data_IF_378681624015
#
_entry.id   IF_378681624015
#
_cell.length_a   1.000
_cell.length_b   1.000
_cell.length_c   1.000
_cell.angle_alpha   90.00
_cell.angle_beta   90.00
_cell.angle_gamma   90.00
#
_symmetry.space_group_name_H-M   'P 1'
#
loop_
_entity.id
_entity.type
_entity.pdbx_description
1 polymer ?
#
# COMPACT_ATOMS: atom_id res chain seq x y z
N UNK A 1 -22.16 15.91 36.08
CA UNK A 1 -22.32 14.70 35.45
C UNK A 1 -22.32 14.75 33.84
N UNK A 2 -22.61 16.23 32.85
CA UNK A 2 -22.72 16.75 31.64
C UNK A 2 -22.00 17.48 31.62
N UNK A 3 -20.58 17.57 32.19
CA UNK A 3 -19.47 18.22 32.20
C UNK A 3 -18.53 17.33 31.95
N UNK A 4 -18.25 15.56 32.51
CA UNK A 4 -17.30 15.11 32.27
C UNK A 4 -17.33 14.44 30.99
N UNK A 5 -18.76 14.31 30.37
CA UNK A 5 -19.25 13.67 28.91
C UNK A 5 -18.95 14.53 27.77
N UNK A 6 -18.78 15.90 28.12
CA UNK A 6 -18.51 16.99 27.12
C UNK A 6 -16.67 16.83 26.95
N UNK A 7 -16.17 16.95 27.94
CA UNK A 7 -14.68 16.70 27.83
C UNK A 7 -13.96 15.33 27.53
N UNK A 8 -14.66 14.41 27.91
CA UNK A 8 -14.37 13.44 27.13
C UNK A 8 -14.75 12.97 25.77
N UNK A 9 -16.01 13.51 24.90
CA UNK A 9 -16.26 13.83 23.93
C UNK A 9 -15.23 14.27 22.76
N UNK A 10 -14.55 15.64 23.92
CA UNK A 10 -13.86 16.36 22.76
C UNK A 10 -12.51 15.58 22.73
N UNK A 11 -11.89 15.19 23.95
CA UNK A 11 -11.08 14.22 24.31
C UNK A 11 -10.89 13.44 22.55
N UNK A 12 -12.02 12.69 22.57
CA UNK A 12 -12.39 11.59 21.42
C UNK A 12 -12.01 11.94 20.54
N UNK A 13 -12.80 13.80 20.07
CA UNK A 13 -12.39 14.26 19.06
C UNK A 13 -10.69 14.17 18.21
N UNK A 14 -10.14 14.54 19.29
CA UNK A 14 -8.63 14.63 19.22
C UNK A 14 -7.72 13.62 18.51
N UNK A 15 -8.47 12.39 18.71
CA UNK A 15 -7.68 11.14 18.89
C UNK A 15 -8.09 10.77 17.40
N UNK A 16 -9.12 11.33 16.55
CA UNK A 16 -9.54 10.64 15.33
C UNK A 16 -8.96 12.15 14.02
N UNK A 17 -8.44 10.88 13.23
CA UNK A 17 -7.48 11.82 11.79
C UNK A 17 -8.45 11.06 10.66
N UNK A 18 -9.04 12.44 9.81
CA UNK A 18 -9.81 11.86 8.41
C UNK A 18 -8.55 12.12 7.34
N UNK A 19 -8.17 11.45 6.82
CA UNK A 19 -7.70 11.15 5.47
C UNK A 19 -8.26 11.16 4.10
N UNK A 20 -8.18 11.89 3.01
CA UNK A 20 -9.17 11.07 1.96
C UNK A 20 -8.58 12.24 0.59
N UNK A 21 -8.82 11.75 -0.66
CA UNK A 21 -8.53 12.48 -1.52
C UNK A 21 -9.47 12.17 -2.85
N UNK A 22 -9.56 13.76 -3.56
CA UNK A 22 -10.26 13.30 -4.64
C UNK A 22 -9.89 13.28 -5.90
N UNK A 23 -9.67 12.53 -7.45
CA UNK A 23 -9.05 12.73 -7.99
C UNK A 23 -10.08 12.38 -9.50
N UNK A 24 -10.19 13.51 -10.66
CA UNK A 24 -10.54 13.05 -11.98
C UNK A 24 -10.01 12.98 -12.85
N UNK A 25 -9.74 12.47 -13.80
CA UNK A 25 -8.50 12.36 -14.58
C UNK A 25 -8.86 11.87 -15.79
N UNK A 26 -8.48 13.13 -17.33
CA UNK A 26 -9.58 12.58 -18.62
C UNK A 26 -7.57 11.97 -18.97
N UNK A 27 -7.85 10.58 -19.62
CA UNK A 27 -6.93 10.25 -20.36
C UNK A 27 -7.28 10.05 -21.45
N UNK A 28 -6.20 10.56 -22.83
CA UNK A 28 -6.39 10.24 -23.96
C UNK A 28 -5.16 9.19 -24.30
N UNK A 29 -5.02 8.59 -25.37
CA UNK A 29 -4.43 7.27 -25.89
C UNK A 29 -4.68 7.48 -27.50
N UNK A 30 -3.18 8.16 -28.09
CA UNK A 30 -2.69 7.97 -29.73
C UNK A 30 -1.68 6.83 -29.55
N UNK A 31 -1.99 5.35 -29.94
CA UNK A 31 -0.96 4.79 -30.16
C UNK A 31 -0.74 4.28 -31.62
N UNK A 32 0.13 3.37 -31.95
CA UNK A 32 0.66 3.44 -33.62
C UNK A 32 -0.24 1.52 -33.49
N UNK A 33 -1.34 1.73 -34.74
CA UNK A 33 -1.55 0.63 -35.56
C UNK A 33 -2.69 0.01 -33.86
N UNK A 34 -3.34 1.36 -33.40
CA UNK A 34 -4.05 0.76 -32.59
C UNK A 34 -5.21 1.69 -32.65
N UNK A 35 -6.73 1.67 -32.29
CA UNK A 35 -7.62 2.85 -32.26
C UNK A 35 -7.49 3.54 -30.53
N UNK A 36 -7.35 4.91 -31.50
CA UNK A 36 -7.52 6.08 -30.36
C UNK A 36 -8.05 5.89 -29.06
N UNK A 37 -8.33 5.66 -28.29
CA UNK A 37 -8.96 5.36 -26.78
C UNK A 37 -9.08 7.12 -26.25
N UNK A 38 -10.07 7.59 -25.53
CA UNK A 38 -10.25 8.02 -24.51
C UNK A 38 -10.90 7.66 -23.62
N UNK A 39 -10.59 8.36 -22.11
CA UNK A 39 -11.46 7.26 -20.66
C UNK A 39 -11.43 8.58 -20.32
N UNK A 40 -12.55 8.58 -18.83
CA UNK A 40 -12.56 9.66 -18.11
C UNK A 40 -12.81 8.87 -16.40
N UNK A 41 -11.80 8.70 -16.14
CA UNK A 41 -11.69 8.24 -14.62
C UNK A 41 -11.95 8.99 -13.13
N UNK A 42 -12.48 8.36 -12.12
CA UNK A 42 -12.13 9.26 -11.03
C UNK A 42 -11.83 7.88 -9.89
N UNK A 43 -10.71 8.84 -8.82
CA UNK A 43 -10.46 8.16 -7.58
C UNK A 43 -11.36 8.77 -6.17
N UNK A 44 -11.97 8.03 -5.41
CA UNK A 44 -12.23 9.11 -4.27
C UNK A 44 -11.84 7.85 -3.09
N UNK A 45 -10.36 7.92 -1.90
CA UNK A 45 -9.93 7.59 -0.98
C UNK A 45 -10.58 8.04 0.23
N UNK A 46 -11.43 7.62 1.55
CA UNK A 46 -11.38 8.32 2.77
C UNK A 46 -10.28 7.30 3.51
N UNK A 47 -10.13 7.47 4.35
CA UNK A 47 -9.70 6.76 5.91
C UNK A 47 -9.34 7.66 7.24
N UNK A 48 -9.93 6.90 7.70
CA UNK A 48 -10.08 7.09 9.55
C UNK A 48 -8.91 6.46 10.29
N UNK A 49 -8.12 7.29 10.96
CA UNK A 49 -7.07 6.75 11.76
C UNK A 49 -7.61 7.22 13.28
N UNK A 50 -7.38 6.43 14.24
CA UNK A 50 -7.92 6.56 15.85
C UNK A 50 -6.43 6.10 16.61
N UNK A 51 -6.03 7.03 17.13
CA UNK A 51 -5.09 7.05 18.53
C UNK A 51 -5.95 6.20 19.60
N UNK A 52 -5.73 4.70 19.83
CA UNK A 52 -6.46 4.17 20.71
C UNK A 52 -5.90 4.19 22.11
N UNK A 53 -4.30 4.75 21.93
CA UNK A 53 -3.44 5.44 23.16
C UNK A 53 -2.53 5.92 22.79
N UNK A 54 -1.16 5.82 23.40
CA UNK A 54 -0.32 6.84 23.36
C UNK A 54 1.13 5.61 22.26
N UNK A 55 0.47 4.43 22.64
CA UNK A 55 1.42 3.52 21.74
C UNK A 55 0.84 3.09 20.57
N UNK A 56 -0.98 2.98 20.19
CA UNK A 56 -1.33 2.39 19.95
C UNK A 56 -2.62 3.28 18.38
N UNK A 57 -2.22 3.40 17.05
CA UNK A 57 -2.72 3.91 16.04
C UNK A 57 -3.09 2.54 15.96
N UNK A 58 -4.92 2.78 14.96
CA UNK A 58 -5.40 1.88 14.20
C UNK A 58 -5.99 2.43 12.70
N UNK A 59 -6.24 2.27 11.73
CA UNK A 59 -6.42 3.18 10.65
C UNK A 59 -7.50 1.96 9.63
N UNK A 60 -8.58 2.56 9.45
CA UNK A 60 -9.54 2.13 7.96
C UNK A 60 -9.84 3.04 6.80
N UNK A 61 -9.76 2.03 6.12
CA UNK A 61 -9.47 3.23 4.64
C UNK A 61 -10.30 2.29 3.48
N UNK A 62 -11.55 3.34 3.28
CA UNK A 62 -11.72 2.24 1.89
C UNK A 62 -11.44 3.52 0.27
N UNK A 63 -11.09 2.78 -0.74
CA UNK A 63 -10.78 3.39 -1.74
C UNK A 63 -12.01 2.91 -3.04
N UNK A 64 -12.24 4.05 -4.08
CA UNK A 64 -13.10 3.39 -5.49
C UNK A 64 -11.95 2.88 -6.20
N UNK A 65 -12.36 1.57 -6.87
CA UNK A 65 -11.82 0.60 -7.58
C UNK A 65 -12.11 -0.44 -7.58
N UNK A 66 -11.82 -1.96 -8.69
CA UNK A 66 -11.84 -3.22 -8.31
C UNK A 66 -10.56 -3.52 -7.53
N UNK A 67 -10.52 -4.96 -7.66
CA UNK A 67 -9.52 -6.19 -6.64
C UNK A 67 -8.23 -5.67 -7.81
N UNK A 68 -8.09 -4.41 -8.44
CA UNK A 68 -6.57 -4.09 -8.96
C UNK A 68 -5.93 -4.10 -7.94
N UNK A 69 -4.98 -4.43 -7.24
CA UNK A 69 -4.29 -4.07 -5.92
C UNK A 69 -2.91 -2.24 -6.60
N UNK A 70 -3.20 -2.70 -7.63
CA UNK A 70 -2.24 -1.37 -7.93
C UNK A 70 -2.75 -0.23 -8.80
N UNK A 71 -4.48 0.12 -8.66
CA UNK A 71 -5.04 0.75 -8.92
C UNK A 71 -6.20 1.16 -8.44
N UNK A 72 -6.86 1.99 -7.43
CA UNK A 72 -7.95 2.54 -6.83
C UNK A 72 -8.95 3.35 -7.76
N UNK A 73 -8.73 3.26 -9.38
CA UNK A 73 -9.29 3.99 -10.19
C UNK A 73 -10.36 3.01 -10.84
N UNK A 74 -11.24 3.93 -10.88
CA UNK A 74 -12.81 3.80 -11.64
C UNK A 74 -13.31 4.39 -13.05
N UNK A 75 -13.31 3.78 -14.20
CA UNK A 75 -13.61 4.33 -15.44
C UNK A 75 -15.21 4.60 -15.56
N UNK A 76 -15.48 5.88 -16.01
CA UNK A 76 -16.56 6.45 -15.90
C UNK A 76 -17.34 5.88 -17.68
N UNK A 77 -18.60 6.26 -17.85
CA UNK A 77 -19.27 6.04 -19.05
C UNK A 77 -19.65 4.57 -19.58
N UNK A 78 -20.20 3.55 -18.34
CA UNK A 78 -20.57 2.28 -17.83
C UNK A 78 -22.41 2.75 -17.69
N UNK A 79 -22.90 3.27 -18.75
CA UNK A 79 -24.25 3.17 -18.65
C UNK A 79 -25.20 3.77 -17.33
N UNK A 80 -23.88 4.38 -16.76
CA UNK A 80 -24.77 5.08 -15.50
C UNK A 80 -24.39 4.22 -14.23
N UNK A 81 -23.92 3.29 -14.37
CA UNK A 81 -23.27 1.97 -13.35
C UNK A 81 -22.56 2.64 -11.91
N UNK A 82 -23.45 1.92 -10.96
CA UNK A 82 -22.86 2.28 -9.81
C UNK A 82 -21.01 1.69 -9.63
N UNK A 83 -20.23 2.68 -8.50
CA UNK A 83 -18.91 2.39 -8.88
C UNK A 83 -18.46 1.61 -7.53
N UNK A 84 -17.68 0.14 -7.42
CA UNK A 84 -17.05 -0.30 -6.29
C UNK A 84 -16.50 0.57 -5.54
N UNK A 85 -16.50 0.25 -4.07
CA UNK A 85 -15.64 0.88 -3.21
C UNK A 85 -15.19 -0.21 -2.20
N UNK A 86 -13.93 -0.57 -1.94
CA UNK A 86 -12.99 -1.27 -1.51
C UNK A 86 -12.16 -1.03 -0.46
N UNK A 87 -12.48 -2.28 0.46
CA UNK A 87 -11.19 -1.75 1.68
C UNK A 87 -10.24 -2.10 1.41
N UNK A 88 -9.28 -0.13 1.54
CA UNK A 88 -7.88 -0.30 1.37
C UNK A 88 -6.87 -0.34 2.10
N UNK A 89 -7.39 0.39 3.52
CA UNK A 89 -6.40 -0.17 4.55
C UNK A 89 -7.69 -0.41 5.62
N UNK A 90 -6.69 -1.44 6.92
CA UNK A 90 -7.40 -2.04 8.29
C UNK A 90 -6.13 -2.28 8.74
N UNK A 91 -5.54 -1.51 9.65
CA UNK A 91 -4.26 -1.89 10.42
C UNK A 91 -4.42 -1.26 12.05
N UNK A 92 -3.60 -2.48 12.67
CA UNK A 92 -2.96 -1.78 13.75
C UNK A 92 -1.50 -1.31 13.91
N UNK A 93 -0.89 -0.03 14.68
CA UNK A 93 0.67 0.14 14.20
C UNK A 93 0.87 -0.21 16.14
N UNK A 94 1.88 -0.51 16.25
CA UNK A 94 2.43 -0.23 17.69
C UNK A 94 3.26 0.30 17.78
N UNK A 95 3.58 1.52 18.48
CA UNK A 95 5.30 2.30 18.69
C UNK A 95 5.54 1.52 19.91
N UNK A 96 6.65 0.76 19.96
CA UNK A 96 7.52 -0.18 20.71
C UNK A 96 7.69 0.67 21.99
N UNK A 97 8.10 0.00 22.95
CA UNK A 97 9.37 0.76 23.52
C UNK A 97 11.24 0.98 23.19
N UNK A 98 11.15 0.46 22.15
CA UNK A 98 12.29 0.69 21.89
C UNK A 98 12.47 2.09 20.72
N UNK A 99 13.24 2.83 21.00
CA UNK A 99 13.02 4.59 20.71
C UNK A 99 13.22 4.05 18.80
N UNK A 100 12.19 4.66 18.26
CA UNK A 100 12.21 4.59 16.63
C UNK A 100 11.80 2.77 16.07
N UNK A 101 11.54 2.37 16.61
CA UNK A 101 10.63 1.25 15.98
C UNK A 101 9.60 1.02 16.55
N UNK A 102 8.26 0.29 15.12
CA UNK A 102 7.25 0.15 15.31
C UNK A 102 6.54 -1.10 14.79
N UNK A 103 5.60 -1.66 15.08
CA UNK A 103 5.28 -2.90 14.51
C UNK A 103 3.93 -2.29 13.96
N UNK A 104 3.34 -2.99 12.76
CA UNK A 104 2.53 -2.60 11.57
C UNK A 104 1.99 -3.94 11.70
N UNK A 105 0.83 -4.15 11.99
CA UNK A 105 -0.26 -5.33 11.33
C UNK A 105 -1.33 -5.36 10.40
N UNK A 106 -1.39 -5.65 9.68
CA UNK A 106 -3.36 -6.27 8.72
C UNK A 106 -2.90 -5.38 7.54
N UNK A 107 -3.69 -4.56 6.74
CA UNK A 107 -3.80 -4.18 5.79
C UNK A 107 -3.10 -2.64 5.84
N UNK A 108 -1.93 -2.50 5.20
CA UNK A 108 -1.39 -1.09 5.67
C UNK A 108 -0.62 -0.35 4.45
N UNK A 109 -0.50 0.80 4.61
CA UNK A 109 0.39 1.55 3.36
C UNK A 109 1.56 0.61 3.60
N UNK A 110 2.33 1.09 2.32
CA UNK A 110 3.75 0.07 1.86
C UNK A 110 4.26 0.95 2.35
N UNK A 111 5.31 0.11 3.89
CA UNK A 111 5.84 1.04 4.51
C UNK A 111 7.81 1.12 3.21
N UNK A 112 7.79 0.81 2.70
CA UNK A 112 9.10 0.76 1.92
C UNK A 112 8.77 2.28 0.91
N UNK A 113 10.77 2.83 1.11
CA UNK A 113 10.78 4.28 0.24
C UNK A 113 10.71 3.72 -0.87
N UNK A 114 9.68 4.75 -1.70
CA UNK A 114 10.38 4.91 -3.08
C UNK A 114 10.42 6.26 -3.80
N UNK A 115 12.01 6.20 -4.27
CA UNK A 115 12.67 7.74 -4.51
C UNK A 115 11.67 8.40 -5.44
N UNK A 116 11.39 9.87 -5.17
CA UNK A 116 10.35 10.64 -5.99
C UNK A 116 8.95 9.99 -5.90
N UNK A 117 8.50 9.59 -5.49
CA UNK A 117 7.32 8.45 -5.63
C UNK A 117 7.12 7.95 -6.68
N UNK A 118 8.04 7.38 -7.42
CA UNK A 118 8.05 6.74 -8.60
C UNK A 118 7.34 5.17 -8.97
N UNK A 119 7.21 4.74 -9.18
CA UNK A 119 6.34 2.78 -9.20
C UNK A 119 6.69 1.92 -10.28
N UNK A 120 8.49 2.24 -10.11
CA UNK A 120 9.24 1.42 -10.70
C UNK A 120 9.36 0.22 -10.12
N UNK A 121 9.18 0.28 -8.61
CA UNK A 121 9.47 -1.24 -7.67
C UNK A 121 8.20 -1.53 -7.10
N UNK A 122 7.32 -0.44 -6.74
CA UNK A 122 6.19 -0.05 -5.95
C UNK A 122 5.14 0.94 -6.36
N UNK A 123 4.14 0.04 -7.03
CA UNK A 123 2.84 1.06 -6.92
C UNK A 123 2.32 2.11 -6.01
N UNK A 124 2.19 3.02 -6.04
CA UNK A 124 1.57 3.92 -5.05
C UNK A 124 0.40 3.80 -4.37
N UNK A 125 -0.62 3.34 -5.26
CA UNK A 125 -1.59 2.72 -4.64
C UNK A 125 -1.69 1.25 -4.08
N UNK A 126 -0.76 0.95 -4.17
CA UNK A 126 -0.48 -0.97 -3.68
C UNK A 126 -0.22 -0.66 -1.45
N UNK A 127 -1.38 -1.45 -1.26
CA UNK A 127 -1.45 -1.16 0.04
C UNK A 127 -1.12 -2.63 0.75
N UNK A 128 -0.03 -3.08 1.01
CA UNK A 128 0.21 -5.03 1.60
C UNK A 128 -0.69 -5.50 2.82
N UNK A 129 -0.55 -6.74 2.61
CA UNK A 129 -1.41 -7.54 3.70
C UNK A 129 -0.19 -8.05 4.40
N UNK A 130 -0.30 -7.88 5.61
CA UNK A 130 0.51 -8.84 6.75
C UNK A 130 1.17 -8.31 7.86
N UNK A 131 2.50 -8.04 7.86
CA UNK A 131 3.47 -7.71 9.17
C UNK A 131 4.25 -7.10 8.70
N UNK A 132 5.12 -5.67 9.08
CA UNK A 132 5.83 -4.87 9.01
C UNK A 132 6.75 -4.07 10.60
N UNK A 133 8.11 -4.44 10.57
CA UNK A 133 8.84 -3.51 11.20
C UNK A 133 9.03 -2.15 10.81
N UNK A 134 9.02 -0.96 11.46
CA UNK A 134 9.38 -0.25 10.90
C UNK A 134 10.07 1.06 11.81
N UNK A 135 11.63 1.37 11.22
CA UNK A 135 12.49 2.40 12.07
C UNK A 135 12.81 3.37 11.60
N UNK A 136 12.69 4.35 12.27
CA UNK A 136 12.89 5.67 11.54
C UNK A 136 13.99 6.38 13.21
N UNK A 137 15.60 6.45 12.89
CA UNK A 137 15.76 7.46 14.25
C UNK A 137 16.84 8.20 14.07
N UNK A 138 16.78 9.32 14.12
CA UNK A 138 17.75 10.35 13.08
C UNK A 138 17.96 10.41 12.17
N UNK A 139 19.10 10.43 11.41
CA UNK A 139 19.23 10.51 9.59
C UNK A 139 18.82 8.69 8.90
N UNK A 140 18.27 8.00 10.02
CA UNK A 140 18.48 6.81 9.73
C UNK A 140 16.99 6.28 9.60
N UNK A 141 16.61 5.45 8.40
CA UNK A 141 15.01 4.59 8.23
C UNK A 141 15.64 3.16 7.81
N UNK A 142 14.42 2.19 8.13
CA UNK A 142 14.30 0.94 7.50
C UNK A 142 12.51 0.24 7.54
N UNK A 143 12.62 -0.67 7.18
CA UNK A 143 11.98 -1.40 6.98
C UNK A 143 11.92 -2.97 6.77
N UNK A 144 11.26 -3.96 7.77
CA UNK A 144 11.28 -5.03 7.34
C UNK A 144 9.50 -5.65 7.28
N UNK A 145 9.37 -6.71 6.43
CA UNK A 145 8.10 -7.03 6.00
C UNK A 145 8.22 -8.57 6.09
N UNK A 146 6.84 -9.15 6.81
CA UNK A 146 6.40 -10.58 6.10
C UNK A 146 5.07 -9.92 5.62
N UNK A 147 4.79 -10.60 4.26
CA UNK A 147 3.45 -10.20 3.91
C UNK A 147 3.12 -11.65 3.37
N UNK A 148 1.36 -11.81 2.97
CA UNK A 148 0.33 -12.87 2.53
C UNK A 148 0.49 -12.04 0.80
N UNK A 149 0.77 -12.68 0.32
CA UNK A 149 0.56 -12.96 -1.32
C UNK A 149 -0.56 -13.55 -1.55
N UNK A 150 -0.73 -14.84 -1.24
CA UNK A 150 -1.96 -15.93 -1.42
C UNK A 150 -1.76 -17.04 -0.53
N UNK A 151 -3.11 -16.77 -0.01
CA UNK A 151 -3.53 -18.43 0.61
C UNK A 151 -3.87 -19.56 -0.38
N UNK A 152 -3.56 -20.24 0.11
CA UNK A 152 -4.01 -22.08 -0.78
C UNK A 152 -4.74 -22.70 0.43
N UNK A 153 -5.93 -22.75 0.02
CA UNK A 153 -6.27 -23.77 1.03
C UNK A 153 -5.96 -25.30 1.25
N UNK A 154 -5.55 -25.75 -0.69
CA UNK A 154 -4.77 -26.89 -0.77
C UNK A 154 -3.39 -26.94 -0.21
N UNK A 155 -3.11 -26.29 -0.74
CA UNK A 155 -1.21 -25.99 -1.52
C UNK A 155 -0.58 -24.66 -0.65
N UNK A 156 0.77 -24.69 -0.56
CA UNK A 156 1.63 -23.84 0.22
C UNK A 156 1.35 -22.35 -0.06
N UNK A 157 0.91 -21.80 0.96
CA UNK A 157 0.56 -20.43 0.87
C UNK A 157 2.10 -19.51 0.10
N UNK A 158 1.84 -18.27 -0.59
CA UNK A 158 3.12 -17.81 -1.12
C UNK A 158 3.13 -16.31 -0.17
N UNK A 159 4.34 -16.10 -0.45
CA UNK A 159 4.59 -15.13 0.59
C UNK A 159 5.98 -13.84 0.11
N UNK A 160 6.02 -12.86 0.92
CA UNK A 160 6.62 -12.28 0.34
C UNK A 160 7.61 -11.54 1.73
N UNK A 161 9.10 -11.87 1.77
CA UNK A 161 9.81 -11.10 2.74
C UNK A 161 10.26 -10.58 2.39
N UNK A 162 10.40 -9.13 2.91
CA UNK A 162 11.51 -7.52 2.14
C UNK A 162 12.37 -7.31 3.81
N UNK A 163 13.15 -6.02 3.70
CA UNK A 163 13.65 -5.59 4.31
C UNK A 163 14.33 -4.29 3.60
N UNK A 164 14.48 -3.15 3.67
CA UNK A 164 15.00 -2.27 3.67
C UNK A 164 15.40 -1.57 4.69
N UNK A 165 16.26 -0.49 3.98
CA UNK A 165 17.90 0.30 5.23
C UNK A 165 18.04 1.26 4.59
N UNK A 166 17.90 2.57 4.82
CA UNK A 166 18.66 4.19 4.43
C UNK A 166 19.22 5.45 5.02
N UNK A 167 19.18 6.13 5.00
CA UNK A 167 19.47 7.60 5.46
C UNK A 167 19.12 8.80 4.66
N UNK A 168 18.86 9.55 5.41
CA UNK A 168 18.41 10.91 4.83
C UNK A 168 19.55 12.16 5.32
N UNK A 169 20.30 12.73 4.64
CA UNK A 169 21.38 13.66 4.71
C UNK A 169 21.25 14.62 4.63
N UNK A 170 21.89 16.08 5.22
CA UNK A 170 21.24 16.84 4.57
C UNK A 170 22.46 17.29 4.37
N UNK A 171 23.08 17.82 3.04
CA UNK A 171 24.43 18.31 2.88
C UNK A 171 24.77 19.77 2.51
N UNK A 172 24.92 20.54 3.52
CA UNK A 172 24.23 21.99 4.04
C UNK A 172 22.86 22.37 3.67
N UNK A 173 22.54 24.09 3.20
CA UNK A 173 21.74 24.26 3.02
C UNK A 173 20.61 23.90 2.02
N UNK A 174 21.36 23.64 1.23
CA UNK A 174 20.79 23.29 -0.28
C UNK A 174 20.43 22.06 -1.04
N UNK A 175 21.17 21.12 -0.29
CA UNK A 175 21.06 19.44 -0.79
C UNK A 175 20.66 18.99 0.51
N UNK A 176 19.82 18.19 0.30
CA UNK A 176 19.06 16.98 0.92
C UNK A 176 19.36 15.90 -0.05
N UNK A 177 20.08 14.14 0.80
CA UNK A 177 20.13 13.21 -0.02
C UNK A 177 19.25 12.24 0.97
N UNK A 178 18.56 11.29 0.29
CA UNK A 178 18.11 10.01 1.00
C UNK A 178 18.80 8.64 -0.29
N UNK A 179 19.13 7.93 0.43
CA UNK A 179 19.85 6.59 -0.37
C UNK A 179 19.35 5.79 0.35
N UNK A 180 19.08 4.34 -0.41
CA UNK A 180 18.66 3.26 0.27
C UNK A 180 19.10 1.87 -0.19
N UNK A 181 19.10 1.01 0.38
CA UNK A 181 19.19 -0.31 -0.23
C UNK A 181 17.68 -1.21 0.41
N UNK A 182 17.29 -2.33 -0.57
CA UNK A 182 16.69 -3.40 -0.01
C UNK A 182 17.05 -4.28 -0.78
N UNK A 183 16.10 -5.65 -0.38
CA UNK A 183 16.28 -6.78 -0.73
C UNK A 183 14.91 -7.37 -0.48
N UNK A 184 14.30 -8.56 -1.40
CA UNK A 184 13.14 -8.34 -1.36
C UNK A 184 13.04 -10.19 -1.98
N UNK A 185 12.27 -11.04 -1.52
CA UNK A 185 11.90 -12.57 -1.91
C UNK A 185 10.86 -12.80 -1.50
N UNK A 186 10.57 -13.58 -2.81
CA UNK A 186 8.94 -14.07 -3.61
C UNK A 186 8.83 -15.35 -3.16
N UNK A 187 8.79 -15.91 -1.74
CA UNK A 187 8.46 -16.89 -1.38
C UNK A 187 7.19 -18.15 -2.43
N UNK A 188 7.41 -19.44 -2.84
CA UNK A 188 6.53 -20.14 -3.05
C UNK A 188 5.52 -19.52 -4.42
N UNK A 189 6.28 -19.16 -5.16
CA UNK A 189 5.59 -18.85 -6.35
C UNK A 189 5.96 -19.59 -7.66
N UNK A 190 7.12 -20.20 -7.76
CA UNK A 190 7.22 -21.31 -8.82
C UNK A 190 6.56 -22.25 -9.13
N UNK A 191 6.38 -22.48 -10.51
CA UNK A 191 5.09 -23.33 -10.77
C UNK A 191 3.61 -22.88 -10.54
N UNK A 192 3.35 -21.90 -10.31
CA UNK A 192 2.14 -21.06 -9.62
C UNK A 192 1.34 -20.54 -10.94
N UNK A 193 0.02 -20.61 -10.91
CA UNK A 193 -0.05 -19.16 -11.89
C UNK A 193 0.25 -17.84 -11.48
N UNK A 194 -0.02 -16.80 -11.93
CA UNK A 194 0.44 -15.34 -11.91
C UNK A 194 -1.05 -14.85 -10.55
N UNK A 195 -0.08 -13.93 -9.60
CA UNK A 195 -0.94 -14.14 -8.39
C UNK A 195 -2.24 -13.39 -8.45
N UNK A 196 -2.26 -12.36 -9.36
CA UNK A 196 -3.00 -11.12 -9.88
C UNK A 196 -3.72 -11.59 -11.53
N UNK A 197 -5.33 -11.81 -11.39
CA UNK A 197 -6.10 -11.81 -12.65
C UNK A 197 -5.35 -12.55 -13.53
N UNK A 198 -4.29 -13.74 -13.37
CA UNK A 198 -3.55 -14.52 -14.20
C UNK A 198 -2.88 -13.95 -15.43
N UNK A 199 -2.47 -12.44 -15.04
CA UNK A 199 -1.97 -11.82 -16.17
C UNK A 199 -0.65 -11.84 -15.68
N UNK A 200 0.70 -12.31 -16.75
CA UNK A 200 2.05 -12.65 -15.94
C UNK A 200 2.48 -11.32 -16.00
N UNK A 201 2.15 -10.22 -16.44
CA UNK A 201 2.86 -9.24 -16.44
C UNK A 201 4.14 -8.77 -17.03
N UNK A 202 4.98 -9.34 -17.65
CA UNK A 202 5.81 -9.49 -18.02
C UNK A 202 6.96 -11.15 -17.27
N UNK A 203 6.21 -11.69 -16.49
CA UNK A 203 7.05 -12.80 -16.23
C UNK A 203 7.14 -13.40 -17.04
N UNK A 204 7.88 -14.61 -17.11
CA UNK A 204 7.66 -15.91 -17.72
C UNK A 204 7.09 -16.88 -17.65
N UNK A 205 6.71 -17.65 -18.35
CA UNK A 205 5.55 -18.53 -17.97
C UNK A 205 6.60 -19.85 -18.69
N UNK A 206 6.22 -20.79 -18.07
CA UNK A 206 5.92 -22.36 -18.30
C UNK A 206 4.62 -22.83 -19.52
N UNK A 207 5.36 -23.84 -19.76
CA UNK A 207 4.01 -23.92 -20.85
C UNK A 207 2.73 -24.17 -20.71
N UNK A 208 2.72 -24.77 -19.17
CA UNK A 208 0.98 -24.62 -18.76
C UNK A 208 0.08 -23.65 -17.80
N UNK A 209 1.29 -22.38 -18.29
CA UNK A 209 1.00 -21.04 -17.80
C UNK A 209 1.39 -20.66 -16.42
N UNK A 210 1.89 -21.68 -16.13
CA UNK A 210 2.61 -21.28 -14.50
C UNK A 210 3.74 -19.89 -14.21
N UNK A 211 3.59 -19.75 -13.47
CA UNK A 211 5.18 -18.95 -13.20
C UNK A 211 6.47 -19.86 -13.24
N UNK A 212 7.16 -19.84 -14.05
CA UNK A 212 8.97 -20.56 -14.49
C UNK A 212 9.50 -20.10 -13.49
N UNK A 213 9.29 -18.74 -12.62
CA UNK A 213 10.74 -18.55 -11.45
C UNK A 213 9.92 -18.36 -9.97
N UNK A 214 10.47 -18.09 -8.80
CA UNK A 214 10.67 -17.77 -7.77
C UNK A 214 11.62 -17.11 -7.38
N UNK A 215 11.52 -15.83 -6.75
CA UNK A 215 12.68 -14.87 -6.89
C UNK A 215 12.70 -14.91 -5.70
#
# INVERSE_FOLDING_TARGET
PQTSNKVAAREWKERLRWKGDLRYRHESFDVEDRRDRTRQRIRARAALIADVNENVEVGFGLATGGDDPASTNQSLGDGFSTKAIQLDLAYARWASPIDGFDVIAGKFNNPFLRIGGNGLLWDGDLNPEGLALAFERGAWFGSAVGLWLNEESRDEDSYLVGVQGGLNADLGDAVALTAGIGYFNLLDLEGRPPIFDGDPRGNTLRADGALAYGY
#
